data_IF_264475036050
#
_entry.id   IF_264475036050
#
_cell.length_a   1.000
_cell.length_b   1.000
_cell.length_c   1.000
_cell.angle_alpha   90.00
_cell.angle_beta   90.00
_cell.angle_gamma   90.00
#
_symmetry.space_group_name_H-M   'P 1'
#
loop_
_entity.id
_entity.type
_entity.pdbx_description
1 polymer ?
#
# COMPACT_ATOMS: atom_id res chain seq x y z
N UNK A 1 9.67 -15.04 14.14
CA UNK A 1 8.52 -14.40 14.11
C UNK A 1 8.28 -13.71 12.59
N UNK A 2 6.95 -13.93 12.45
CA UNK A 2 6.32 -14.13 10.58
C UNK A 2 6.57 -12.83 10.42
N UNK A 3 6.94 -12.63 8.66
CA UNK A 3 6.05 -11.79 7.82
C UNK A 3 4.91 -11.67 8.01
N UNK A 4 3.92 -12.35 8.66
CA UNK A 4 2.78 -12.36 8.50
C UNK A 4 2.44 -10.67 8.88
N UNK A 5 2.81 -10.05 9.93
CA UNK A 5 1.91 -8.46 10.03
C UNK A 5 2.30 -7.66 9.00
N UNK A 6 3.18 -7.62 7.76
CA UNK A 6 2.80 -7.07 6.83
C UNK A 6 1.89 -7.20 6.01
N UNK A 7 1.85 -8.49 6.32
CA UNK A 7 0.08 -9.12 5.44
C UNK A 7 -1.03 -8.57 5.44
N UNK A 8 -1.51 -8.69 7.11
CA UNK A 8 -2.12 -7.80 7.93
C UNK A 8 -2.49 -6.58 7.70
N UNK A 9 -1.83 -5.58 6.91
CA UNK A 9 -1.77 -3.96 7.03
C UNK A 9 -2.60 -4.41 5.52
N UNK A 10 -2.17 -5.10 4.57
CA UNK A 10 -2.64 -4.97 3.01
C UNK A 10 -4.35 -5.85 3.23
N UNK A 11 -4.09 -6.90 4.28
CA UNK A 11 -5.74 -7.69 4.70
C UNK A 11 -6.73 -6.68 4.57
N UNK A 12 -6.36 -5.41 5.20
CA UNK A 12 -7.56 -4.90 5.97
C UNK A 12 -8.18 -4.00 5.38
N UNK A 13 -7.17 -3.07 3.76
CA UNK A 13 -7.69 -2.58 2.77
C UNK A 13 -8.66 -3.97 2.10
N UNK A 14 -8.05 -4.97 1.52
CA UNK A 14 -8.90 -6.09 0.96
C UNK A 14 -10.08 -6.72 1.78
N UNK A 15 -9.96 -6.81 3.37
CA UNK A 15 -11.23 -6.92 4.15
C UNK A 15 -12.63 -6.04 3.88
N UNK A 16 -12.08 -4.58 3.60
CA UNK A 16 -13.19 -3.70 3.31
C UNK A 16 -13.76 -3.68 2.25
N UNK A 17 -12.58 -4.47 1.37
CA UNK A 17 -13.56 -5.01 0.00
C UNK A 17 -13.56 -6.25 -0.14
N UNK A 18 -13.61 -6.81 0.15
CA UNK A 18 -14.01 -7.93 0.54
C UNK A 18 -15.58 -8.40 1.23
N UNK A 19 -15.90 -7.34 1.97
CA UNK A 19 -17.14 -7.45 2.49
C UNK A 19 -18.04 -6.49 1.65
N UNK A 20 -17.52 -5.61 0.25
CA UNK A 20 -18.59 -5.17 -0.36
C UNK A 20 -19.08 -6.42 -1.50
N UNK A 21 -18.56 -7.11 -1.67
CA UNK A 21 -18.78 -7.89 -2.72
C UNK A 21 -20.05 -9.24 -2.77
N UNK A 22 -20.61 -8.79 -1.24
CA UNK A 22 -21.21 -10.13 -0.77
C UNK A 22 -22.69 -10.00 -1.11
N UNK A 23 -23.58 -9.16 -2.18
CA UNK A 23 -24.73 -9.81 -2.99
C UNK A 23 -24.68 -8.81 -4.28
N UNK A 24 -25.95 -10.16 -5.07
CA UNK A 24 -26.90 -9.68 -6.55
C UNK A 24 -27.94 -10.34 -5.99
N UNK A 25 -28.95 -9.31 -6.11
CA UNK A 25 -30.63 -9.39 -6.39
C UNK A 25 -31.01 -9.44 -4.35
N UNK A 26 -31.47 -8.21 -4.80
CA UNK A 26 -33.06 -7.98 -3.82
C UNK A 26 -33.31 -6.50 -3.25
N UNK A 27 -33.94 -5.75 -4.25
CA UNK A 27 -34.36 -4.29 -3.48
C UNK A 27 -35.16 -3.92 -4.28
N UNK A 28 -36.65 -4.14 -4.04
CA UNK A 28 -37.64 -2.85 -4.32
C UNK A 28 -38.67 -3.06 -2.96
N UNK A 29 -38.60 -1.85 -1.85
CA UNK A 29 -39.19 -1.40 -0.99
C UNK A 29 -38.92 0.42 -1.01
N UNK A 30 -40.46 0.77 -1.56
CA UNK A 30 -40.45 2.52 -1.59
C UNK A 30 -40.96 2.76 -0.25
N UNK A 31 -40.03 3.24 1.03
CA UNK A 31 -39.98 4.63 1.66
C UNK A 31 -39.36 6.04 1.30
N UNK A 32 -39.46 6.91 2.03
CA UNK A 32 -38.30 8.16 1.70
C UNK A 32 -37.35 7.57 2.25
N UNK A 33 -36.38 7.22 1.79
CA UNK A 33 -35.20 6.92 2.10
C UNK A 33 -34.00 7.56 2.23
N UNK A 34 -33.13 7.87 3.39
CA UNK A 34 -32.10 8.96 3.35
C UNK A 34 -31.10 8.42 1.90
N UNK A 35 -30.82 9.97 1.70
CA UNK A 35 -29.92 10.32 0.39
C UNK A 35 -28.65 9.17 0.70
N UNK A 36 -28.24 8.89 1.80
CA UNK A 36 -27.05 7.82 2.33
C UNK A 36 -27.67 6.50 2.18
N UNK A 37 -28.91 5.99 2.45
CA UNK A 37 -29.50 4.64 2.16
C UNK A 37 -29.82 4.56 0.97
N UNK A 38 -30.08 5.65 0.17
CA UNK A 38 -29.89 5.31 -1.85
C UNK A 38 -28.07 5.10 -2.16
N UNK A 39 -27.29 5.63 -1.60
CA UNK A 39 -26.09 5.73 -2.10
C UNK A 39 -25.31 4.11 -1.59
N UNK A 40 -25.97 4.05 -0.26
CA UNK A 40 -25.72 2.48 0.37
C UNK A 40 -26.27 1.60 -0.73
N UNK A 41 -27.80 1.50 -0.95
CA UNK A 41 -28.42 0.44 -1.96
C UNK A 41 -27.61 -0.03 -3.19
N UNK A 42 -27.56 1.52 -3.87
CA UNK A 42 -26.32 1.12 -5.43
C UNK A 42 -24.95 0.54 -4.92
N UNK A 43 -24.18 1.25 -3.98
CA UNK A 43 -23.01 0.27 -3.09
C UNK A 43 -23.52 -1.04 -3.18
N UNK A 44 -24.45 -1.08 -2.61
CA UNK A 44 -25.23 -3.02 -2.27
C UNK A 44 -25.42 -3.55 -4.03
N UNK A 45 -25.97 -2.87 -4.52
CA UNK A 45 -26.65 -3.33 -6.50
C UNK A 45 -24.75 -3.49 -7.04
N UNK A 46 -23.95 -2.92 -6.45
CA UNK A 46 -22.76 -3.15 -7.02
C UNK A 46 -23.10 -2.10 -8.34
N UNK A 47 -23.53 -1.11 -8.15
CA UNK A 47 -23.65 0.44 -8.80
C UNK A 47 -22.84 1.36 -8.25
N UNK A 48 -21.62 1.14 -8.54
CA UNK A 48 -20.11 2.04 -7.97
C UNK A 48 -20.69 3.27 -8.21
N UNK A 49 -20.43 2.97 -9.86
CA UNK A 49 -20.82 4.77 -10.21
C UNK A 49 -21.92 5.37 -9.55
N UNK A 50 -23.25 4.81 -9.52
CA UNK A 50 -23.95 5.64 -9.01
C UNK A 50 -24.03 5.93 -7.62
N UNK A 51 -23.73 5.20 -6.70
CA UNK A 51 -22.76 5.20 -5.65
C UNK A 51 -22.20 6.25 -5.93
N UNK A 52 -20.92 6.48 -6.21
CA UNK A 52 -20.18 7.90 -5.73
C UNK A 52 -20.61 8.97 -6.00
N UNK A 53 -21.51 8.83 -7.31
CA UNK A 53 -22.31 10.15 -7.55
C UNK A 53 -23.43 10.64 -6.54
N UNK A 54 -23.84 9.63 -5.94
CA UNK A 54 -25.01 10.21 -4.84
C UNK A 54 -23.44 10.46 -3.21
N UNK A 55 -22.85 9.80 -3.18
CA UNK A 55 -21.98 10.69 -2.10
C UNK A 55 -21.67 11.99 -2.30
N UNK A 56 -20.84 12.03 -3.59
CA UNK A 56 -20.68 13.50 -3.94
C UNK A 56 -21.85 14.60 -3.77
N UNK A 57 -22.94 14.01 -4.15
CA UNK A 57 -24.25 14.94 -4.18
C UNK A 57 -24.47 14.90 -2.13
N UNK A 58 -23.93 13.99 -1.90
CA UNK A 58 -24.35 14.33 0.06
C UNK A 58 -22.91 15.40 0.30
N UNK A 59 -21.68 14.81 0.11
CA UNK A 59 -20.66 15.63 0.29
C UNK A 59 -20.90 17.37 -0.35
N UNK A 60 -21.75 17.50 -1.23
CA UNK A 60 -21.96 18.79 -1.74
C UNK A 60 -22.98 19.99 -0.58
N UNK A 61 -24.16 19.19 0.18
CA UNK A 61 -24.75 19.22 0.94
C UNK A 61 -24.09 19.51 2.06
N UNK A 62 -23.58 18.61 2.51
CA UNK A 62 -23.10 18.36 4.15
C UNK A 62 -21.12 18.11 3.76
N UNK A 63 -19.81 18.84 3.68
CA UNK A 63 -18.67 18.31 3.29
C UNK A 63 -18.29 17.50 4.34
N UNK A 64 -19.02 17.68 5.70
CA UNK A 64 -18.53 17.26 7.15
C UNK A 64 -19.14 15.81 6.87
N UNK A 65 -20.35 14.94 6.36
CA UNK A 65 -20.50 13.81 6.78
C UNK A 65 -19.65 12.71 6.48
N UNK A 66 -19.53 12.69 7.99
CA UNK A 66 -18.43 11.53 7.70
C UNK A 66 -18.79 10.08 6.55
N UNK A 67 -20.15 9.35 6.65
CA UNK A 67 -19.86 8.21 5.89
C UNK A 67 -19.88 8.67 4.36
N UNK A 68 -20.18 9.74 4.55
CA UNK A 68 -19.94 10.14 2.56
C UNK A 68 -18.65 10.48 2.58
N UNK A 69 -17.90 10.98 3.29
CA UNK A 69 -16.94 11.00 3.18
C UNK A 69 -15.59 9.71 3.04
N UNK A 70 -16.32 8.66 3.91
CA UNK A 70 -15.91 7.48 3.62
C UNK A 70 -16.00 6.82 2.31
N UNK A 71 -17.13 6.96 1.57
CA UNK A 71 -17.60 6.02 0.66
C UNK A 71 -17.32 7.00 -0.68
N UNK A 72 -16.68 8.16 -0.71
CA UNK A 72 -16.06 8.91 -1.77
C UNK A 72 -14.75 8.63 -1.18
N UNK A 73 -13.83 8.07 -0.14
CA UNK A 73 -12.29 8.16 -0.13
C UNK A 73 -12.00 6.84 -0.74
N UNK A 74 -12.81 5.62 -0.38
CA UNK A 74 -13.12 4.43 -1.03
C UNK A 74 -13.01 3.84 -2.30
N UNK A 75 -14.37 4.65 -3.19
CA UNK A 75 -14.52 4.75 -3.96
C UNK A 75 -13.13 5.44 -5.09
N UNK A 76 -12.93 6.61 -4.79
CA UNK A 76 -11.60 7.21 -5.30
C UNK A 76 -10.49 6.39 -5.39
N UNK A 77 -10.27 5.60 -4.82
CA UNK A 77 -9.09 4.82 -5.02
C UNK A 77 -9.56 3.83 -5.63
N UNK A 78 -10.82 3.09 -5.33
CA UNK A 78 -10.95 1.94 -6.85
C UNK A 78 -11.42 2.58 -7.88
N UNK A 79 -11.64 3.69 -8.19
CA UNK A 79 -11.99 3.80 -9.49
C UNK A 79 -10.51 4.08 -9.93
N UNK A 80 -9.45 4.25 -9.67
CA UNK A 80 -8.05 3.86 -9.87
C UNK A 80 -7.79 2.55 -10.89
N UNK A 81 -8.52 1.63 -10.12
CA UNK A 81 -8.40 0.60 -11.23
C UNK A 81 -9.10 0.42 -12.72
N UNK A 82 -9.86 1.58 -12.82
CA UNK A 82 -10.99 1.46 -13.85
C UNK A 82 -10.71 2.64 -15.15
N UNK A 83 -10.03 3.94 -14.41
CA UNK A 83 -9.46 4.88 -15.21
C UNK A 83 -8.86 4.25 -16.55
N UNK A 84 -9.33 4.67 -17.35
CA UNK A 84 -8.65 4.33 -18.90
C UNK A 84 -7.35 4.36 -19.34
N UNK A 85 -6.79 5.41 -18.01
CA UNK A 85 -5.56 5.46 -18.26
C UNK A 85 -4.68 4.50 -17.59
N UNK A 86 -5.31 4.46 -16.23
CA UNK A 86 -4.98 2.54 -15.70
C UNK A 86 -4.90 1.57 -16.46
N UNK A 87 -6.09 1.39 -17.13
CA UNK A 87 -6.31 -0.06 -17.70
C UNK A 87 -5.21 0.30 -18.76
N UNK A 88 -5.47 1.17 -19.90
CA UNK A 88 -4.14 1.38 -20.92
C UNK A 88 -2.59 0.81 -20.60
N UNK A 89 -2.36 1.37 -19.29
CA UNK A 89 -0.89 0.94 -19.01
C UNK A 89 -0.88 -0.60 -18.30
N UNK A 90 -1.92 -0.93 -17.56
CA UNK A 90 -2.26 -2.39 -17.40
C UNK A 90 -2.14 -3.52 -18.64
N UNK A 91 -2.91 -3.20 -19.56
CA UNK A 91 -3.21 -3.62 -20.92
C UNK A 91 -1.82 -3.66 -21.66
N UNK A 92 -0.77 -2.51 -21.65
CA UNK A 92 0.34 -2.55 -21.85
C UNK A 92 1.27 -3.33 -21.31
N UNK A 93 0.79 -3.63 -20.13
CA UNK A 93 2.02 -4.68 -19.07
C UNK A 93 1.56 -6.04 -19.17
N UNK A 94 0.58 -6.35 -19.89
CA UNK A 94 0.19 -7.56 -20.26
C UNK A 94 -1.33 -7.84 -19.05
N UNK A 95 -1.21 -7.35 -18.23
CA UNK A 95 -2.35 -7.18 -17.25
C UNK A 95 -3.65 -6.85 -17.93
N UNK A 96 -4.76 -7.84 -17.47
CA UNK A 96 -5.75 -7.71 -17.82
C UNK A 96 -6.54 -7.28 -16.13
N UNK A 97 -7.23 -5.47 -16.32
CA UNK A 97 -7.72 -4.82 -15.36
C UNK A 97 -9.57 -4.85 -16.12
N UNK A 98 -10.32 -5.16 -14.26
CA UNK A 98 -11.64 -4.80 -14.90
C UNK A 98 -11.77 -3.73 -15.64
N UNK A 99 -13.38 -3.71 -16.75
CA UNK A 99 -13.62 -2.34 -17.47
C UNK A 99 -14.48 -1.82 -16.67
N UNK A 100 -14.97 -2.25 -15.54
CA UNK A 100 -15.82 -1.38 -14.77
C UNK A 100 -15.77 -0.92 -13.22
N UNK A 101 -15.91 -0.66 -12.55
CA UNK A 101 -16.12 -1.13 -11.28
C UNK A 101 -17.21 -2.07 -10.60
N UNK A 102 -17.76 -2.43 -11.61
CA UNK A 102 -18.52 -3.43 -11.26
C UNK A 102 -18.38 -5.12 -11.90
N UNK A 103 -17.26 -4.57 -12.91
CA UNK A 103 -16.52 -5.62 -12.64
C UNK A 103 -15.37 -6.37 -11.99
N UNK A 104 -15.08 -4.70 -11.27
CA UNK A 104 -13.64 -5.57 -10.55
C UNK A 104 -14.47 -6.08 -9.02
N UNK A 105 -15.77 -5.64 -8.76
CA UNK A 105 -16.77 -6.31 -7.71
C UNK A 105 -16.98 -7.63 -8.34
N UNK A 106 -17.14 -8.09 -9.22
CA UNK A 106 -17.53 -9.54 -9.14
C UNK A 106 -16.42 -10.16 -9.42
N UNK A 107 -15.67 -9.54 -9.91
CA UNK A 107 -13.90 -10.89 -9.71
C UNK A 107 -13.99 -10.87 -7.74
N UNK A 108 -13.94 -9.64 -7.37
CA UNK A 108 -13.81 -10.36 -5.69
C UNK A 108 -15.24 -10.54 -5.15
N UNK A 109 -16.24 -10.73 -5.85
CA UNK A 109 -17.34 -11.90 -5.23
C UNK A 109 -17.35 -12.97 -5.09
N UNK A 110 -16.24 -13.39 -5.70
CA UNK A 110 -16.08 -14.87 -6.08
C UNK A 110 -15.35 -15.30 -4.83
N UNK A 111 -16.44 -16.57 -4.55
CA UNK A 111 -15.97 -17.44 -3.24
C UNK A 111 -14.78 -18.27 -2.79
N UNK A 112 -13.72 -18.61 -3.93
CA UNK A 112 -12.66 -19.05 -4.22
C UNK A 112 -11.34 -18.10 -4.07
N UNK A 113 -12.18 -16.69 -3.98
CA UNK A 113 -10.77 -15.75 -3.55
C UNK A 113 -11.07 -14.86 -2.03
N UNK A 114 -12.23 -15.26 -1.47
CA UNK A 114 -12.70 -14.66 -0.06
C UNK A 114 -11.74 -15.28 0.93
N UNK A 115 -10.99 -15.98 1.03
CA UNK A 115 -10.22 -15.79 1.58
C UNK A 115 -9.15 -14.54 1.71
N UNK A 116 -9.50 -13.49 2.70
CA UNK A 116 -8.65 -12.51 2.64
C UNK A 116 -7.07 -12.68 2.36
N UNK A 117 -6.42 -13.66 2.99
CA UNK A 117 -5.29 -14.38 2.93
C UNK A 117 -4.83 -14.60 1.56
N UNK A 118 -5.76 -15.63 0.75
CA UNK A 118 -5.28 -15.67 -0.73
C UNK A 118 -4.96 -14.88 -1.67
N UNK A 119 -5.85 -13.38 -1.60
CA UNK A 119 -5.99 -12.41 -2.07
C UNK A 119 -5.13 -11.77 -2.00
N UNK A 120 -4.30 -11.77 -0.41
CA UNK A 120 -3.44 -11.16 -0.20
C UNK A 120 -2.03 -12.03 -0.76
N UNK A 121 -1.88 -12.70 -0.45
CA UNK A 121 -0.87 -13.67 -1.21
C UNK A 121 -0.28 -13.49 -3.06
N UNK A 122 -1.66 -13.41 -3.86
CA UNK A 122 -1.59 -12.94 -5.49
C UNK A 122 -1.45 -11.42 -5.39
N UNK A 123 -1.91 -10.62 -4.49
CA UNK A 123 -1.75 -9.14 -4.76
C UNK A 123 -0.10 -8.99 -4.01
N UNK A 124 0.38 -9.40 -3.34
CA UNK A 124 1.73 -9.40 -2.57
C UNK A 124 2.65 -10.39 -2.93
N UNK A 125 1.95 -11.22 -4.42
CA UNK A 125 2.79 -11.70 -5.41
C UNK A 125 3.62 -9.86 -6.20
N UNK A 126 4.27 -8.97 -4.93
CA UNK A 126 5.42 -8.49 -5.12
C UNK A 126 6.33 -8.97 -5.32
N UNK A 127 6.60 -10.35 -5.23
CA UNK A 127 7.60 -11.22 -5.93
C UNK A 127 7.49 -11.13 -7.59
N UNK A 128 6.24 -11.03 -7.91
CA UNK A 128 5.84 -10.89 -9.55
C UNK A 128 6.32 -9.47 -9.81
N UNK A 129 5.46 -8.21 -9.28
CA UNK A 129 5.88 -7.50 -9.96
C UNK A 129 7.12 -6.59 -9.67
N UNK A 130 8.48 -7.21 -8.37
CA UNK A 130 9.57 -6.84 -8.41
C UNK A 130 10.56 -7.70 -9.79
N UNK A 131 9.93 -9.13 -10.04
CA UNK A 131 10.37 -9.81 -11.31
C UNK A 131 9.83 -9.17 -12.67
N UNK A 132 8.65 -8.63 -12.33
CA UNK A 132 7.74 -7.50 -13.82
C UNK A 132 8.83 -6.80 -13.99
N UNK A 133 9.39 -5.90 -13.33
CA UNK A 133 9.88 -4.53 -13.71
C UNK A 133 11.08 -4.98 -14.51
N UNK A 134 11.39 -5.93 -14.55
CA UNK A 134 12.96 -6.20 -15.33
C UNK A 134 12.17 -7.03 -16.89
N UNK A 135 10.97 -7.13 -16.83
CA UNK A 135 10.04 -7.15 -17.92
C UNK A 135 9.67 -5.89 -18.42
N UNK A 136 9.33 -4.90 -17.92
CA UNK A 136 8.85 -4.12 -18.44
C UNK A 136 9.32 -3.18 -20.21
N UNK A 137 10.49 -3.50 -20.36
CA UNK A 137 11.35 -3.02 -21.57
C UNK A 137 10.58 -3.82 -22.99
N UNK A 138 9.63 -4.99 -22.24
CA UNK A 138 8.99 -6.07 -23.66
C UNK A 138 7.36 -5.15 -24.07
N UNK A 139 7.41 -4.47 -22.95
CA UNK A 139 5.74 -3.77 -22.96
C UNK A 139 5.69 -2.98 -24.35
N UNK A 140 5.02 -3.18 -25.52
CA UNK A 140 4.84 -2.63 -26.86
C UNK A 140 4.20 -1.56 -26.29
N UNK A 141 4.90 -0.51 -26.50
CA UNK A 141 3.88 0.73 -26.44
C UNK A 141 3.95 1.96 -25.16
N UNK A 142 4.50 1.17 -23.84
CA UNK A 142 4.55 2.14 -22.64
C UNK A 142 5.92 2.36 -22.16
N UNK A 143 6.45 3.49 -21.81
CA UNK A 143 7.38 3.94 -20.84
C UNK A 143 7.27 3.85 -19.40
N UNK A 144 8.61 3.91 -19.09
CA UNK A 144 7.84 3.62 -17.47
C UNK A 144 8.42 4.93 -16.84
N UNK A 145 8.88 5.88 -17.79
CA UNK A 145 8.34 7.69 -17.63
C UNK A 145 6.96 8.21 -17.94
N UNK A 146 6.23 6.92 -18.70
CA UNK A 146 4.45 7.20 -18.61
C UNK A 146 4.47 6.94 -17.46
N UNK A 147 4.33 5.76 -17.18
CA UNK A 147 3.90 5.11 -15.61
C UNK A 147 4.37 6.34 -14.43
N UNK A 148 5.34 6.54 -15.00
CA UNK A 148 5.52 7.31 -13.88
C UNK A 148 5.42 8.89 -13.50
N UNK A 149 5.16 9.07 -15.07
CA UNK A 149 3.92 10.74 -14.87
C UNK A 149 2.63 9.96 -14.76
N UNK A 150 2.03 9.35 -15.14
CA UNK A 150 0.72 8.66 -14.31
C UNK A 150 0.96 8.62 -12.34
N UNK A 151 1.80 8.01 -12.22
CA UNK A 151 2.00 7.97 -10.72
C UNK A 151 1.52 9.42 -10.12
N UNK A 152 2.31 10.24 -10.89
CA UNK A 152 2.52 11.96 -10.10
C UNK A 152 1.14 12.40 -10.71
N UNK A 153 0.75 12.58 -11.60
CA UNK A 153 -0.64 12.92 -12.09
C UNK A 153 -2.05 12.71 -11.62
N UNK A 154 -1.50 11.39 -11.12
CA UNK A 154 -3.08 10.79 -11.31
C UNK A 154 -3.10 10.07 -10.22
N UNK A 155 -2.11 9.35 -9.81
CA UNK A 155 -2.73 8.07 -8.65
C UNK A 155 -2.25 8.92 -7.60
N UNK A 156 -0.99 9.99 -7.14
CA UNK A 156 -0.99 10.28 -6.02
C UNK A 156 -1.71 11.20 -5.65
N UNK A 157 -2.25 11.66 -6.77
CA UNK A 157 -3.41 13.00 -6.91
C UNK A 157 -4.98 12.73 -5.77
N UNK A 158 -5.39 11.52 -6.46
CA UNK A 158 -6.38 10.86 -5.76
C UNK A 158 -6.18 10.17 -4.49
N UNK A 159 -5.14 9.61 -4.08
CA UNK A 159 -4.44 9.22 -2.92
C UNK A 159 -4.38 10.31 -1.62
N UNK A 160 -4.25 11.63 -1.75
CA UNK A 160 -4.24 12.59 -1.33
C UNK A 160 -5.82 13.10 -1.17
N UNK A 161 -6.52 13.24 -2.12
CA UNK A 161 -7.73 13.01 -2.02
C UNK A 161 -8.92 12.04 -1.16
N UNK A 162 -8.54 11.23 -0.97
CA UNK A 162 -8.94 9.82 -0.34
C UNK A 162 -8.73 10.13 1.25
N UNK A 163 -7.17 10.25 1.14
CA UNK A 163 -6.74 10.33 2.89
C UNK A 163 -7.07 12.06 3.28
N UNK A 164 -7.25 12.81 2.74
CA UNK A 164 -8.14 14.25 2.81
C UNK A 164 -9.54 13.87 3.73
N UNK A 165 -9.92 12.77 3.19
CA UNK A 165 -11.83 12.70 3.31
C UNK A 165 -11.79 11.95 4.42
N UNK A 166 -10.56 10.79 4.95
CA UNK A 166 -10.57 10.05 5.76
C UNK A 166 -10.30 10.30 6.84
N UNK A 167 -9.05 11.85 7.22
CA UNK A 167 -9.07 12.63 7.94
C UNK A 167 -10.38 13.40 8.39
N UNK A 168 -11.29 13.37 7.91
CA UNK A 168 -12.90 14.21 8.02
C UNK A 168 -13.19 13.28 8.85
N UNK A 169 -13.55 11.59 8.51
CA UNK A 169 -13.89 10.98 9.17
C UNK A 169 -13.57 10.47 10.60
N UNK A 170 -12.34 10.83 10.80
CA UNK A 170 -11.26 10.21 11.78
C UNK A 170 -11.94 11.12 12.93
N UNK A 171 -12.20 12.73 12.56
CA UNK A 171 -12.54 13.90 13.27
C UNK A 171 -14.14 13.37 14.03
N UNK A 172 -14.66 12.31 13.45
CA UNK A 172 -15.95 11.88 14.41
C UNK A 172 -15.34 10.82 15.41
N UNK A 173 -15.05 10.92 16.81
CA UNK A 173 -14.41 10.21 17.72
C UNK A 173 -15.95 9.07 17.93
N UNK A 174 -17.13 9.31 17.13
CA UNK A 174 -17.88 8.63 17.46
C UNK A 174 -18.34 7.59 16.37
N UNK A 175 -17.47 7.83 14.96
CA UNK A 175 -17.95 7.22 13.94
C UNK A 175 -18.02 5.71 14.20
N UNK A 176 -19.29 5.33 13.69
CA UNK A 176 -19.35 4.04 13.43
C UNK A 176 -20.46 3.81 12.21
N UNK A 177 -19.98 2.57 10.84
CA UNK A 177 -20.76 2.82 10.09
C UNK A 177 -21.21 0.80 9.57
N UNK A 178 -22.20 0.79 9.65
CA UNK A 178 -22.77 -0.45 9.65
C UNK A 178 -22.86 -0.96 7.90
N UNK A 179 -21.85 -1.95 7.97
CA UNK A 179 -22.26 -2.46 6.81
C UNK A 179 -23.53 -4.00 6.71
N UNK A 180 -24.65 -3.73 6.04
CA UNK A 180 -25.72 -4.91 6.25
C UNK A 180 -24.76 -6.22 5.76
N UNK A 181 -25.56 -6.98 6.90
CA UNK A 181 -25.68 -8.41 6.23
C UNK A 181 -25.39 -9.01 5.09
N UNK A 182 -26.24 -8.45 4.43
CA UNK A 182 -26.65 -8.43 3.30
C UNK A 182 -25.87 -8.18 1.59
N UNK A 183 -25.07 -7.15 2.47
CA UNK A 183 -24.00 -6.61 1.43
C UNK A 183 -23.04 -6.68 1.34
N UNK A 184 -22.37 -8.22 2.60
CA UNK A 184 -21.04 -8.40 3.29
C UNK A 184 -21.02 -10.06 2.78
N UNK A 185 -22.53 -10.67 2.85
CA UNK A 185 -22.89 -12.17 3.16
C UNK A 185 -22.40 -12.69 4.32
N UNK A 186 -22.28 -11.91 5.13
CA UNK A 186 -21.78 -12.27 6.47
C UNK A 186 -23.26 -12.97 7.50
N UNK A 187 -22.87 -13.26 8.54
CA UNK A 187 -24.35 -13.46 9.20
C UNK A 187 -25.05 -12.63 9.91
N UNK A 188 -24.31 -11.51 10.18
CA UNK A 188 -24.57 -9.75 10.95
C UNK A 188 -24.27 -9.02 10.44
N UNK A 189 -24.74 -8.20 10.39
CA UNK A 189 -24.17 -6.48 10.01
C UNK A 189 -22.64 -6.72 10.78
N UNK A 190 -22.19 -6.03 9.85
CA UNK A 190 -20.53 -5.48 9.89
C UNK A 190 -20.24 -4.02 10.49
N UNK A 191 -19.67 -3.54 11.80
CA UNK A 191 -19.24 -2.59 12.13
C UNK A 191 -17.81 -1.82 11.49
N UNK A 192 -17.84 -0.88 10.66
CA UNK A 192 -16.55 -0.16 10.31
C UNK A 192 -16.44 1.10 11.49
N UNK A 193 -15.61 0.78 12.29
CA UNK A 193 -15.03 1.78 13.30
C UNK A 193 -13.74 2.77 12.88
N UNK A 194 -13.38 3.58 13.95
CA UNK A 194 -12.46 4.34 13.90
C UNK A 194 -11.03 3.32 13.32
N UNK A 195 -10.60 1.60 14.02
CA UNK A 195 -9.96 1.12 13.46
C UNK A 195 -9.42 1.03 12.23
N UNK A 196 -10.66 0.69 11.60
CA UNK A 196 -11.07 0.32 9.87
C UNK A 196 -10.11 1.80 9.55
N UNK A 197 -10.64 3.21 9.84
CA UNK A 197 -10.54 4.33 9.27
C UNK A 197 -8.66 4.60 9.61
N UNK A 198 -8.46 4.16 10.37
CA UNK A 198 -6.93 4.43 10.71
C UNK A 198 -6.01 3.52 9.52
N UNK A 199 -6.28 2.25 9.29
CA UNK A 199 -5.52 1.46 8.86
C UNK A 199 -5.95 1.91 7.45
N UNK A 200 -7.36 2.19 6.73
CA UNK A 200 -7.26 2.98 5.64
C UNK A 200 -6.51 3.80 5.57
N UNK A 201 -6.26 4.51 6.22
CA UNK A 201 -5.52 5.74 5.87
C UNK A 201 -3.75 5.71 6.12
N UNK A 202 -3.62 4.65 7.04
CA UNK A 202 -2.34 3.95 7.18
C UNK A 202 -1.58 3.46 5.73
N UNK A 203 -3.26 2.18 5.40
CA UNK A 203 -2.24 2.28 3.60
C UNK A 203 -2.42 2.96 2.75
N UNK A 204 -3.06 4.07 2.58
CA UNK A 204 -3.26 4.83 1.86
C UNK A 204 -1.67 6.07 2.34
N UNK A 205 -1.25 5.99 2.61
CA UNK A 205 -0.15 6.76 3.28
C UNK A 205 1.24 5.69 2.72
N UNK A 206 0.63 4.62 3.12
CA UNK A 206 1.85 3.71 2.62
C UNK A 206 2.20 3.50 1.10
N UNK A 207 1.41 3.37 0.60
CA UNK A 207 1.12 3.35 -1.09
C UNK A 207 1.30 4.83 -2.04
N UNK A 208 1.00 5.80 -0.94
CA UNK A 208 2.04 6.76 -1.85
C UNK A 208 3.36 6.91 -1.18
N UNK A 209 3.47 6.20 -0.36
CA UNK A 209 5.60 6.39 0.26
C UNK A 209 5.58 5.38 -0.75
N UNK A 210 5.23 4.78 -1.79
CA UNK A 210 5.95 4.01 -2.40
C UNK A 210 5.57 4.45 -3.95
N UNK A 211 4.57 4.99 -4.21
CA UNK A 211 4.70 5.97 -5.48
C UNK A 211 5.58 7.06 -5.48
N UNK A 212 5.84 7.96 -4.73
CA UNK A 212 7.17 8.60 -4.31
C UNK A 212 8.11 8.07 -5.01
N UNK A 213 8.31 6.55 -4.10
CA UNK A 213 9.74 6.10 -4.15
C UNK A 213 10.18 5.89 -5.81
N UNK A 214 9.22 5.81 -6.10
CA UNK A 214 9.30 4.81 -7.99
C UNK A 214 9.43 6.18 -8.69
N UNK A 215 8.62 7.47 -8.44
CA UNK A 215 8.98 8.43 -9.34
C UNK A 215 10.30 9.18 -8.81
N UNK A 216 11.01 8.89 -7.91
CA UNK A 216 12.34 9.79 -7.22
C UNK A 216 12.80 9.67 -8.39
N UNK A 217 13.52 8.03 -8.92
CA UNK A 217 14.38 7.98 -10.17
C UNK A 217 14.35 7.80 -11.87
N UNK A 218 14.60 7.91 -12.45
CA UNK A 218 14.77 7.48 -14.13
C UNK A 218 14.54 5.99 -13.81
N UNK A 219 13.41 5.25 -14.63
CA UNK A 219 13.64 3.82 -14.48
C UNK A 219 13.19 3.87 -15.75
N UNK A 220 13.69 4.90 -16.62
CA UNK A 220 13.47 4.39 -18.31
C UNK A 220 14.73 3.74 -18.90
N UNK A 221 14.39 2.45 -19.51
CA UNK A 221 15.39 1.48 -20.16
C UNK A 221 14.59 1.05 -21.31
N UNK A 222 15.29 1.09 -22.51
CA UNK A 222 15.10 0.52 -24.06
C UNK A 222 15.50 -0.63 -24.38
N UNK A 223 16.74 -1.06 -23.51
CA UNK A 223 17.53 -2.34 -23.47
C UNK A 223 16.84 -3.17 -22.87
N UNK A 224 17.77 -4.81 -23.66
CA UNK A 224 17.53 -6.15 -22.48
C UNK A 224 17.92 -5.73 -20.87
N UNK A 225 19.44 -5.22 -21.05
CA UNK A 225 19.87 -4.68 -19.82
C UNK A 225 19.84 -3.16 -19.29
N UNK A 226 18.61 -2.89 -18.09
CA UNK A 226 18.68 -1.85 -17.88
C UNK A 226 20.02 -0.62 -17.72
N UNK A 227 21.10 -1.41 -16.88
CA UNK A 227 21.94 -0.77 -16.49
C UNK A 227 22.86 -0.39 -17.47
N UNK A 228 22.62 -0.62 -18.86
CA UNK A 228 23.41 -0.30 -19.90
C UNK A 228 23.37 1.53 -20.62
N UNK A 229 22.07 1.97 -19.72
CA UNK A 229 21.25 2.69 -20.21
C UNK A 229 21.55 4.38 -19.37
N UNK A 230 21.97 5.40 -20.10
CA UNK A 230 22.60 6.75 -19.53
C UNK A 230 22.21 6.75 -18.48
N UNK A 231 20.42 7.31 -18.60
CA UNK A 231 20.10 7.59 -18.03
C UNK A 231 19.46 6.58 -16.58
N UNK A 232 19.10 5.74 -16.68
CA UNK A 232 18.25 4.41 -15.90
C UNK A 232 19.06 4.47 -14.27
N UNK A 233 18.10 4.94 -13.59
CA UNK A 233 19.06 4.83 -12.14
C UNK A 233 19.25 6.21 -11.68
N UNK A 234 19.29 7.52 -12.52
CA UNK A 234 19.82 8.17 -12.01
C UNK A 234 18.51 9.31 -11.22
N UNK A 235 19.25 9.92 -10.28
CA UNK A 235 17.63 10.37 -9.48
C UNK A 235 17.05 11.71 -10.34
N UNK A 236 15.77 11.78 -10.00
CA UNK A 236 14.97 12.91 -11.19
C UNK A 236 15.50 13.98 -10.68
N UNK A 237 15.14 15.14 -10.97
CA UNK A 237 15.20 16.88 -10.68
C UNK A 237 14.48 16.76 -9.61
N UNK A 238 13.34 16.19 -9.48
CA UNK A 238 12.29 16.61 -8.00
C UNK A 238 12.51 14.89 -7.27
N UNK A 239 14.13 14.51 -7.70
CA UNK A 239 13.89 13.14 -7.21
C UNK A 239 13.96 13.36 -5.50
N UNK A 240 14.97 14.30 -5.18
CA UNK A 240 15.24 14.05 -3.54
C UNK A 240 13.76 15.04 -3.02
N UNK A 241 12.98 15.35 -3.70
CA UNK A 241 12.31 15.96 -2.43
C UNK A 241 10.59 14.83 -2.75
N UNK A 242 11.10 13.73 -3.63
CA UNK A 242 10.21 12.43 -3.80
C UNK A 242 10.11 11.78 -3.07
N UNK A 243 11.76 11.12 -2.50
CA UNK A 243 12.21 10.49 -1.79
C UNK A 243 11.97 11.25 -0.43
N UNK A 244 12.34 12.51 0.29
CA UNK A 244 11.86 12.73 1.43
C UNK A 244 9.98 12.89 1.41
N UNK A 245 9.39 13.27 0.22
CA UNK A 245 7.63 13.06 0.46
C UNK A 245 7.44 11.49 0.68
N UNK A 246 8.40 10.55 0.06
CA UNK A 246 8.11 8.82 0.57
C UNK A 246 8.32 8.63 1.63
N UNK A 247 9.32 9.52 2.58
CA UNK A 247 9.60 8.99 3.94
C UNK A 247 8.42 9.62 5.12
N UNK A 248 7.60 11.01 4.64
CA UNK A 248 6.78 11.68 5.69
C UNK A 248 5.40 10.32 5.48
N UNK A 249 5.34 10.16 4.20
CA UNK A 249 4.09 9.08 3.82
C UNK A 249 4.30 8.42 4.44
N UNK A 250 5.68 7.34 4.48
CA UNK A 250 5.84 6.27 5.52
C UNK A 250 5.51 6.53 7.10
N UNK A 251 5.95 7.70 7.33
CA UNK A 251 5.90 8.06 8.64
C UNK A 251 4.59 8.29 8.97
N UNK A 252 3.78 8.92 8.23
CA UNK A 252 1.75 9.10 8.33
C UNK A 252 1.50 7.75 8.31
N UNK A 253 1.93 7.07 7.69
CA UNK A 253 1.37 5.19 7.44
C UNK A 253 1.92 4.38 8.91
N UNK A 254 3.29 4.96 9.34
CA UNK A 254 3.12 4.35 10.65
C UNK A 254 2.74 4.94 12.04
N UNK A 255 2.20 6.44 11.97
CA UNK A 255 1.54 6.86 12.85
C UNK A 255 -0.07 6.71 12.50
N UNK A 256 -0.58 5.68 11.70
CA UNK A 256 -1.57 5.62 11.41
C UNK A 256 -2.10 4.30 11.78
N UNK A 257 -1.33 3.49 11.68
CA UNK A 257 -1.14 2.17 12.47
C UNK A 257 -1.13 1.86 13.46
N UNK A 258 0.08 2.90 14.25
CA UNK A 258 -0.41 2.79 16.10
C UNK A 258 -1.70 3.02 16.33
N UNK A 259 -2.39 4.30 15.62
CA UNK A 259 -3.59 4.86 16.43
C UNK A 259 -5.06 3.77 15.96
N UNK A 260 -5.16 2.81 14.74
CA UNK A 260 -5.76 2.01 14.70
C UNK A 260 -5.53 0.99 15.47
N UNK A 261 -4.27 0.10 16.33
CA UNK A 261 -3.74 -0.60 17.25
C UNK A 261 -4.28 -0.04 18.61
N UNK A 262 -3.75 1.34 18.73
CA UNK A 262 -4.18 2.30 20.26
C UNK A 262 -6.20 2.16 20.43
N UNK A 263 -6.62 2.33 19.32
CA UNK A 263 -8.56 2.53 19.16
C UNK A 263 -8.73 0.98 19.51
N UNK A 264 -8.16 -0.08 18.86
CA UNK A 264 -8.68 -1.38 18.66
C UNK A 264 -8.19 -1.94 20.02
N UNK A 265 -7.73 -1.69 20.74
CA UNK A 265 -6.98 -2.15 22.09
C UNK A 265 -8.04 -1.03 23.33
N UNK A 266 -8.79 0.11 22.95
CA UNK A 266 -9.33 0.43 23.85
C UNK A 266 -10.87 0.94 23.57
N UNK A 267 -11.48 -0.18 22.37
CA UNK A 267 -12.24 -0.63 21.99
C UNK A 267 -13.82 -1.40 23.41
N UNK A 268 -14.82 -0.93 23.46
CA UNK A 268 -15.70 -1.64 24.58
C UNK A 268 -16.75 -1.81 24.18
N UNK A 269 -17.01 -1.82 22.78
CA UNK A 269 -18.32 -2.63 22.15
C UNK A 269 -18.81 -3.60 21.62
N UNK A 270 -19.41 -4.32 21.25
CA UNK A 270 -19.92 -5.87 20.90
C UNK A 270 -18.64 -6.30 19.64
N UNK A 271 -17.77 -6.57 19.98
CA UNK A 271 -16.63 -6.91 19.22
C UNK A 271 -17.19 -8.48 17.82
N UNK A 272 -18.53 -8.55 17.95
CA UNK A 272 -18.76 -9.60 17.55
C UNK A 272 -19.63 -9.54 15.74
N UNK A 273 -19.62 -8.22 15.52
CA UNK A 273 -20.08 -7.74 14.34
C UNK A 273 -18.98 -6.71 13.76
N UNK A 274 -17.42 -6.82 14.62
CA UNK A 274 -16.57 -5.76 13.49
C UNK A 274 -15.53 -6.33 12.77
N UNK A 275 -15.38 -5.52 11.80
CA UNK A 275 -14.73 -5.94 10.68
C UNK A 275 -12.91 -6.47 11.18
N UNK A 276 -12.52 -6.17 12.47
CA UNK A 276 -11.33 -6.29 12.55
C UNK A 276 -11.56 -7.08 14.33
N UNK A 277 -11.50 -8.12 14.42
CA UNK A 277 -11.52 -8.59 15.92
C UNK A 277 -10.15 -7.56 16.79
N UNK A 278 -10.97 -7.35 17.96
CA UNK A 278 -9.84 -7.17 19.39
C UNK A 278 -8.91 -8.09 18.91
N UNK A 279 -7.07 -7.23 19.16
CA UNK A 279 -5.77 -8.24 18.95
C UNK A 279 -5.71 -8.64 20.45
N UNK A 280 -4.98 -9.65 20.47
CA UNK A 280 -4.65 -9.95 21.91
C UNK A 280 -3.38 -9.36 22.53
N UNK A 281 -3.88 -9.08 23.51
CA UNK A 281 -2.65 -8.06 24.28
C UNK A 281 -1.23 -8.30 23.92
N UNK A 282 -1.00 -9.69 24.06
CA UNK A 282 0.67 -10.13 23.39
C UNK A 282 0.85 -9.74 22.11
N UNK A 283 0.18 -10.13 20.67
CA UNK A 283 0.48 -9.60 19.97
C UNK A 283 0.00 -7.93 19.77
N UNK A 284 -0.52 -7.39 20.04
CA UNK A 284 -0.61 -6.00 19.90
C UNK A 284 0.17 -5.25 20.39
N UNK A 285 1.14 -5.32 21.66
CA UNK A 285 1.95 -5.64 22.22
C UNK A 285 3.30 -5.18 21.56
N UNK A 286 3.23 -6.44 20.66
CA UNK A 286 4.63 -6.97 19.42
C UNK A 286 4.69 -5.83 18.21
N UNK A 287 3.41 -5.74 17.77
CA UNK A 287 3.29 -4.79 16.57
C UNK A 287 3.35 -3.63 16.86
N UNK A 288 2.49 -3.22 17.94
CA UNK A 288 3.42 -1.82 18.31
C UNK A 288 4.60 -1.30 18.67
N UNK A 289 5.25 -2.30 19.24
CA UNK A 289 6.87 -2.49 19.28
C UNK A 289 7.52 -1.92 17.89
N UNK A 290 6.87 -2.78 16.97
CA UNK A 290 7.83 -2.87 15.32
C UNK A 290 7.40 -2.09 14.84
N UNK A 291 5.60 -1.64 14.68
CA UNK A 291 5.55 -0.28 13.91
C UNK A 291 6.40 0.93 14.43
N UNK A 292 6.63 1.07 16.15
CA UNK A 292 7.06 2.16 17.00
C UNK A 292 8.28 2.17 16.06
N UNK A 293 9.18 0.78 16.57
CA UNK A 293 10.88 0.83 15.71
C UNK A 293 11.03 1.29 14.15
N UNK A 294 9.86 1.01 13.39
CA UNK A 294 9.74 1.36 12.08
C UNK A 294 9.77 3.03 11.78
N UNK A 295 8.94 3.10 12.50
CA UNK A 295 8.56 4.73 12.71
C UNK A 295 9.55 5.93 13.18
N UNK A 296 10.42 5.30 14.33
CA UNK A 296 11.74 5.98 14.75
C UNK A 296 12.71 6.20 13.77
N UNK A 297 12.71 5.17 12.83
CA UNK A 297 13.99 4.30 12.06
C UNK A 297 13.57 5.89 11.23
N UNK A 298 12.34 6.07 10.63
CA UNK A 298 11.83 6.81 9.42
C UNK A 298 11.94 8.58 10.35
N UNK A 299 11.80 8.99 11.53
CA UNK A 299 11.95 9.88 11.97
C UNK A 299 13.36 10.26 12.54
N UNK A 300 13.94 9.51 13.42
CA UNK A 300 14.92 9.93 14.34
C UNK A 300 16.27 9.59 13.69
N UNK A 301 15.94 8.09 13.07
CA UNK A 301 17.36 7.42 12.17
C UNK A 301 17.50 6.21 12.61
N UNK A 302 18.96 5.75 13.06
CA UNK A 302 19.20 4.31 13.74
C UNK A 302 18.29 3.91 14.77
N UNK A 303 17.94 2.37 14.54
CA UNK A 303 16.53 1.73 15.01
C UNK A 303 17.73 0.56 14.90
N UNK A 304 17.48 -0.45 15.90
CA UNK A 304 17.72 -1.89 16.31
C UNK A 304 16.90 -3.01 15.91
N UNK A 305 16.49 -3.72 15.01
CA UNK A 305 15.63 -4.20 14.94
C UNK A 305 16.17 -6.10 15.06
N UNK A 306 15.34 -6.94 15.73
CA UNK A 306 15.50 -8.38 15.66
C UNK A 306 15.52 -8.70 14.98
N UNK A 307 16.32 -9.57 14.10
CA UNK A 307 16.11 -10.46 13.16
C UNK A 307 15.65 -12.19 13.79
N UNK A 308 16.44 -12.45 14.75
CA UNK A 308 16.27 -13.22 15.19
C UNK A 308 16.66 -13.56 16.93
N UNK A 309 16.17 -14.26 17.82
CA UNK A 309 16.40 -14.08 19.44
C UNK A 309 18.54 -13.69 19.11
N UNK A 310 19.33 -14.56 17.97
CA UNK A 310 20.69 -14.02 18.25
C UNK A 310 21.42 -13.19 17.54
N UNK A 311 20.37 -12.19 16.74
CA UNK A 311 20.44 -11.73 15.35
C UNK A 311 19.80 -9.87 15.31
N UNK A 312 20.61 -9.32 15.54
CA UNK A 312 19.86 -8.02 15.22
C UNK A 312 20.23 -7.25 14.34
N UNK A 313 19.85 -6.49 13.97
CA UNK A 313 20.31 -5.49 12.52
C UNK A 313 20.39 -3.84 13.22
N UNK A 314 21.21 -3.30 13.02
CA UNK A 314 20.80 -1.76 13.18
C UNK A 314 20.52 -0.76 11.49
N UNK A 315 18.88 -0.35 11.69
CA UNK A 315 18.05 0.46 10.09
C UNK A 315 18.27 1.34 10.15
N UNK A 316 18.54 2.30 9.61
CA UNK A 316 18.29 3.84 9.58
C UNK A 316 17.35 4.03 8.18
N UNK A 317 16.44 4.23 8.46
CA UNK A 317 15.35 4.48 6.91
C UNK A 317 15.49 5.82 6.72
N UNK A 318 15.65 6.71 7.78
CA UNK A 318 15.60 7.96 7.43
C UNK A 318 16.77 8.51 7.03
N UNK A 319 18.48 7.90 6.68
CA UNK A 319 19.23 7.88 6.00
C UNK A 319 19.55 7.67 4.67
N UNK A 320 18.07 6.40 4.73
CA UNK A 320 18.27 5.97 3.10
C UNK A 320 17.29 7.13 2.22
N UNK A 321 16.13 7.63 3.00
CA UNK A 321 15.10 8.88 2.07
C UNK A 321 16.04 10.07 2.32
N UNK A 322 16.50 10.30 3.46
CA UNK A 322 17.20 11.85 2.76
C UNK A 322 18.42 12.32 2.22
N UNK A 323 19.57 10.95 2.26
CA UNK A 323 20.99 11.13 0.87
C UNK A 323 20.22 10.44 0.06
N UNK A 324 19.68 10.67 -1.05
CA UNK A 324 19.02 9.81 -2.28
C UNK A 324 20.42 9.85 -2.89
N UNK A 325 20.73 8.96 -3.55
CA UNK A 325 21.72 8.33 -4.79
C UNK A 325 21.69 9.01 -5.75
N UNK A 326 22.53 9.53 -6.04
CA UNK A 326 22.28 10.49 -7.43
C UNK A 326 22.66 9.36 -8.88
N UNK A 327 22.96 8.52 -8.76
CA UNK A 327 23.04 7.05 -9.94
C UNK A 327 23.42 6.22 -9.09
N UNK A 328 21.83 4.96 -9.22
CA UNK A 328 22.25 4.07 -8.26
C UNK A 328 23.08 2.82 -8.97
N UNK A 329 23.26 3.26 -10.45
CA UNK A 329 23.99 2.77 -11.04
C UNK A 329 25.86 2.46 -10.69
N UNK A 330 25.90 3.59 -10.23
CA UNK A 330 27.52 4.13 -9.51
C UNK A 330 27.80 3.80 -8.31
N UNK A 331 26.54 3.39 -7.18
CA UNK A 331 26.08 2.67 -5.88
C UNK A 331 26.41 1.12 -6.09
N UNK A 332 25.36 0.73 -6.84
CA UNK A 332 25.55 -0.55 -6.72
C UNK A 332 25.83 -1.75 -8.30
N UNK A 333 26.09 -1.05 -9.11
CA UNK A 333 26.35 -1.55 -10.19
C UNK A 333 27.73 -1.00 -10.53
N UNK A 334 28.62 -1.05 -9.78
CA UNK A 334 30.16 -0.25 -10.34
C UNK A 334 30.94 -1.35 -11.23
N UNK A 335 30.29 -2.58 -11.83
CA UNK A 335 31.55 -3.93 -12.39
C UNK A 335 30.56 -3.95 -13.67
N UNK A 336 30.17 -3.68 -14.38
CA UNK A 336 29.20 -3.84 -15.30
C UNK A 336 29.61 -3.93 -16.89
N UNK A 337 30.82 -2.99 -17.20
CA UNK A 337 31.47 -2.72 -18.18
C UNK A 337 31.68 -4.89 -18.73
N UNK A 338 31.93 -5.37 -17.83
CA UNK A 338 32.16 -6.58 -17.69
C UNK A 338 30.67 -7.63 -17.74
N UNK A 339 30.66 -8.46 -19.29
CA UNK A 339 29.67 -9.53 -19.11
C UNK A 339 29.50 -10.64 -18.78
N UNK A 340 30.64 -10.73 -17.46
CA UNK A 340 30.93 -11.69 -16.27
C UNK A 340 29.90 -12.40 -15.63
N UNK A 341 28.94 -12.99 -14.96
CA UNK A 341 28.50 -12.80 -13.78
C UNK A 341 29.50 -12.55 -12.66
N UNK A 342 28.48 -11.79 -11.65
CA UNK A 342 29.13 -11.14 -10.50
C UNK A 342 29.59 -12.80 -9.66
N UNK A 343 30.67 -12.63 -9.27
CA UNK A 343 31.21 -14.39 -8.53
C UNK A 343 30.64 -13.52 -7.30
N UNK A 344 29.95 -14.16 -6.56
CA UNK A 344 29.47 -14.29 -4.93
C UNK A 344 31.32 -13.91 -4.56
N UNK A 345 32.23 -12.40 -4.47
CA UNK A 345 33.16 -12.44 -4.05
C UNK A 345 34.18 -11.16 -4.86
N UNK A 346 33.78 -10.73 -5.97
CA UNK A 346 34.51 -9.48 -6.22
C UNK A 346 33.50 -8.38 -5.91
N UNK A 347 33.08 -8.01 -5.19
CA UNK A 347 32.73 -6.90 -4.40
C UNK A 347 34.05 -5.39 -4.81
N UNK A 348 33.46 -4.52 -5.78
CA UNK A 348 34.32 -3.23 -6.22
C UNK A 348 35.31 -3.00 -4.52
N UNK A 349 36.77 -2.46 -4.73
CA UNK A 349 37.24 -2.02 -3.32
C UNK A 349 36.30 -1.10 -3.17
N UNK A 350 36.14 -0.45 -2.20
CA UNK A 350 35.24 0.32 -1.34
C UNK A 350 33.63 0.36 -1.87
N UNK A 351 33.00 -0.53 -1.79
CA UNK A 351 31.75 -0.67 -2.27
C UNK A 351 30.67 -0.80 -0.49
N UNK A 352 29.81 -0.01 -0.93
CA UNK A 352 29.05 0.58 0.63
C UNK A 352 28.19 0.06 0.67
N UNK A 353 28.74 -1.41 1.48
CA UNK A 353 27.21 -2.63 2.07
C UNK A 353 26.40 -2.06 3.11
N UNK A 354 26.54 -0.50 3.47
CA UNK A 354 25.79 0.09 4.41
C UNK A 354 24.42 0.27 3.52
N UNK A 355 24.48 -0.25 2.19
CA UNK A 355 23.23 0.25 1.54
C UNK A 355 23.02 1.73 1.53
N UNK A 356 23.61 2.64 1.38
CA UNK A 356 23.47 4.23 1.29
C UNK A 356 22.66 4.51 3.24
N UNK A 357 23.69 4.35 3.91
CA UNK A 357 23.79 4.02 5.26
C UNK A 357 22.22 3.61 5.81
N UNK A 358 21.46 2.89 5.20
CA UNK A 358 20.28 2.07 5.17
C UNK A 358 20.42 1.01 6.43
N UNK A 359 21.46 0.23 6.14
CA UNK A 359 22.21 -0.95 7.04
C UNK A 359 23.38 -0.07 8.12
N UNK A 360 23.74 0.50 8.64
CA UNK A 360 24.98 1.26 8.82
C UNK A 360 25.96 -0.33 9.24
N UNK A 361 25.39 -1.32 10.06
CA UNK A 361 25.97 -2.32 11.01
C UNK A 361 27.27 -2.90 10.10
N UNK A 362 26.12 -2.90 8.30
CA UNK A 362 26.87 -3.76 7.69
C UNK A 362 28.63 -2.96 6.80
N UNK A 363 28.83 -2.65 7.59
CA UNK A 363 30.63 -1.86 7.07
C UNK A 363 31.47 -2.86 6.41
N UNK A 364 31.57 -4.15 6.11
CA UNK A 364 32.14 -5.51 5.98
C UNK A 364 31.38 -5.94 5.11
N UNK A 365 32.54 -6.94 3.99
CA UNK A 365 31.80 -8.30 3.34
C UNK A 365 30.91 -9.25 3.86
N UNK A 366 32.12 -9.64 5.12
CA UNK A 366 31.65 -10.23 6.34
C UNK A 366 30.45 -10.08 6.80
N UNK A 367 30.12 -8.92 7.36
CA UNK A 367 28.47 -8.72 7.92
C UNK A 367 27.75 -8.70 6.98
N UNK A 368 28.28 -8.27 6.03
CA UNK A 368 27.00 -8.54 4.59
C UNK A 368 26.80 -10.15 4.40
N UNK A 369 27.98 -10.94 4.17
CA UNK A 369 27.41 -12.30 4.13
C UNK A 369 26.74 -13.22 5.45
N UNK A 370 27.32 -12.69 6.15
CA UNK A 370 26.59 -13.19 7.69
C UNK A 370 24.94 -12.41 7.89
N UNK A 371 24.91 -11.09 7.25
CA UNK A 371 23.13 -10.59 7.09
C UNK A 371 22.56 -11.42 6.38
N UNK A 372 22.90 -11.76 4.88
CA UNK A 372 22.41 -12.72 3.98
C UNK A 372 22.21 -14.35 4.33
N UNK A 373 23.29 -14.76 4.95
CA UNK A 373 23.10 -15.98 5.27
C UNK A 373 22.08 -15.84 6.37
N UNK A 374 21.62 -15.07 7.76
CA UNK A 374 20.66 -15.13 8.37
C UNK A 374 19.62 -14.89 7.99
N UNK A 375 19.41 -14.16 7.10
CA UNK A 375 17.73 -13.70 6.37
C UNK A 375 17.95 -15.23 5.30
N UNK A 376 18.63 -15.80 4.40
CA UNK A 376 18.15 -17.06 4.02
C UNK A 376 17.90 -18.36 4.85
N UNK A 377 18.25 -18.18 6.47
CA UNK A 377 17.74 -19.11 7.55
C UNK A 377 16.55 -18.93 7.82
N UNK A 378 15.36 -18.02 7.67
CA UNK A 378 14.63 -18.00 7.88
C UNK A 378 13.38 -18.23 6.76
N UNK A 379 14.06 -18.62 5.68
CA UNK A 379 13.56 -19.30 4.96
C UNK A 379 13.60 -20.74 4.09
#
# INVERSE_FOLDING_TARGET
MKLRNFGVLMAAILIVFSLISGCSNLLQQAGDKSSLEVANDKLAAGDLDGAYADYQAILAADPTNAEANLGVAVLEVMSLAVDDETRSLASAMGLTLPDSLNDLYNEFASPETSSALALTLKAANLKAAGTSFISISTLEGVTVSQIQAYLRNSVIPRINQALARLAIVESNSDFQYMLPADLTGAETDLEIDLTEIYLLDAIGNALKGICYHLIAYNLDYSTSNPFLETGFGTLETDGAADMENARLALVAAAEKSIAALNFNAAETDDQSNDVLPQMDSADLTQILAIVGKIKDSLQSGEQTIEITETYSLAVNLKTYFMSPIADLKDYYFQDENDNSTIDAGDFPTGYDFTVNGLLPGLTSFTAWETFISKINSLF
#
